data_IF_478904263790
#
_entry.id   IF_478904263790
#
_cell.length_a   1.000
_cell.length_b   1.000
_cell.length_c   1.000
_cell.angle_alpha   90.00
_cell.angle_beta   90.00
_cell.angle_gamma   90.00
#
_symmetry.space_group_name_H-M   'P 1'
#
loop_
_entity.id
_entity.type
_entity.pdbx_description
1 polymer ?
#
# COMPACT_ATOMS: atom_id res chain seq x y z
N UNK A 1 -7.81 4.22 19.73
CA UNK A 1 -8.97 4.08 19.43
C UNK A 1 -9.95 5.47 18.75
N UNK A 2 -9.90 6.21 19.50
CA UNK A 2 -10.31 8.09 18.48
C UNK A 2 -9.75 7.84 17.03
N UNK A 3 -8.28 7.54 16.73
CA UNK A 3 -8.25 8.15 15.84
C UNK A 3 -8.88 7.02 14.21
N UNK A 4 -8.90 5.49 15.05
CA UNK A 4 -9.46 4.71 13.82
C UNK A 4 -11.02 4.89 13.49
N UNK A 5 -11.32 5.52 14.61
CA UNK A 5 -13.58 5.68 14.99
C UNK A 5 -13.29 6.84 14.13
N UNK A 6 -12.79 8.04 14.00
CA UNK A 6 -12.26 8.97 12.92
C UNK A 6 -11.97 8.94 11.76
N UNK A 7 -10.93 8.04 11.56
CA UNK A 7 -10.35 7.17 10.12
C UNK A 7 -11.71 6.76 9.30
N UNK A 8 -12.49 6.06 10.35
CA UNK A 8 -13.30 5.14 9.57
C UNK A 8 -14.74 6.14 9.21
N UNK A 9 -15.27 7.22 10.18
CA UNK A 9 -16.27 8.42 9.60
C UNK A 9 -15.47 8.59 8.48
N UNK A 10 -14.60 9.07 8.25
CA UNK A 10 -13.87 10.28 7.48
C UNK A 10 -13.53 9.85 6.05
N UNK A 11 -12.97 8.38 6.01
CA UNK A 11 -12.21 8.25 5.25
C UNK A 11 -11.05 8.14 4.72
N UNK A 12 -10.52 8.63 6.38
CA UNK A 12 -8.81 8.46 5.99
C UNK A 12 -8.49 7.08 5.86
N UNK A 13 -6.97 7.18 5.40
CA UNK A 13 -6.05 6.50 5.15
C UNK A 13 -5.40 6.45 7.05
N UNK A 14 -5.34 5.23 7.19
CA UNK A 14 -4.83 4.53 8.56
C UNK A 14 -3.35 3.88 8.75
N UNK A 15 -2.45 4.18 9.12
CA UNK A 15 -0.93 3.47 9.58
C UNK A 15 -1.31 3.33 10.32
N UNK A 16 -1.31 1.68 11.09
CA UNK A 16 -1.01 1.52 11.83
C UNK A 16 0.29 0.66 12.23
N UNK A 17 1.22 1.45 13.35
CA UNK A 17 2.21 1.10 13.67
C UNK A 17 2.58 -0.26 14.81
N UNK A 18 3.40 -0.91 14.95
CA UNK A 18 4.06 -1.67 15.60
C UNK A 18 2.98 -2.82 16.23
N UNK A 19 2.57 -3.56 14.54
CA UNK A 19 1.34 -4.40 15.06
C UNK A 19 1.73 -5.71 15.74
N UNK A 20 3.06 -6.24 15.75
CA UNK A 20 3.91 -7.36 16.33
C UNK A 20 2.88 -7.50 18.01
N UNK A 21 2.05 -5.98 18.46
CA UNK A 21 1.13 -5.75 19.69
C UNK A 21 -0.69 -5.81 19.37
N UNK A 22 -0.36 -6.64 18.79
CA UNK A 22 -2.21 -6.63 17.80
C UNK A 22 -3.44 -6.27 18.82
N UNK A 23 -3.94 -5.52 18.68
CA UNK A 23 -4.71 -4.98 19.21
C UNK A 23 -6.44 -5.64 18.92
N UNK A 24 -7.17 -6.39 19.36
CA UNK A 24 -8.22 -7.23 18.80
C UNK A 24 -9.19 -6.20 17.99
N UNK A 25 -9.42 -5.13 18.58
CA UNK A 25 -10.46 -4.61 18.33
C UNK A 25 -10.63 -4.00 16.79
N UNK A 26 -9.24 -4.30 16.60
CA UNK A 26 -9.33 -4.33 14.56
C UNK A 26 -10.05 -5.13 14.16
N UNK A 27 -10.48 -6.28 14.61
CA UNK A 27 -11.55 -7.72 13.87
C UNK A 27 -12.43 -7.47 13.18
N UNK A 28 -13.63 -6.56 13.52
CA UNK A 28 -14.61 -5.97 13.02
C UNK A 28 -14.25 -5.68 11.68
N UNK A 29 -12.98 -4.36 11.15
CA UNK A 29 -12.49 -3.68 10.37
C UNK A 29 -11.91 -4.75 9.15
N UNK A 30 -10.86 -5.64 9.85
CA UNK A 30 -10.16 -6.64 9.26
C UNK A 30 -11.33 -7.93 8.41
N UNK A 31 -12.34 -8.28 9.33
CA UNK A 31 -13.00 -8.97 8.72
C UNK A 31 -14.26 -8.39 7.55
N UNK A 32 -14.67 -6.83 7.59
CA UNK A 32 -15.47 -6.71 7.38
C UNK A 32 -16.80 -6.67 7.78
N UNK A 33 -16.95 -6.79 9.19
CA UNK A 33 -18.24 -7.07 9.83
C UNK A 33 -19.19 -6.12 9.60
N UNK A 34 -19.62 -5.61 8.91
CA UNK A 34 -20.83 -4.26 8.22
C UNK A 34 -21.87 -4.55 8.50
N UNK A 35 -22.43 -4.03 8.92
CA UNK A 35 -23.81 -3.67 9.03
C UNK A 35 -24.43 -2.41 8.16
N UNK A 36 -25.81 -2.97 7.55
CA UNK A 36 -26.18 -1.80 6.62
C UNK A 36 -27.59 -1.75 7.49
N UNK A 37 -28.16 -0.10 7.39
CA UNK A 37 -29.42 -0.48 8.51
C UNK A 37 -29.94 1.32 8.22
N UNK A 38 -30.73 1.52 7.54
CA UNK A 38 -31.57 2.42 7.09
C UNK A 38 -30.67 3.55 5.79
N UNK A 39 -29.84 2.47 4.83
CA UNK A 39 -28.79 3.31 3.82
C UNK A 39 -27.72 3.44 4.15
N UNK A 40 -27.37 3.38 5.58
CA UNK A 40 -26.29 3.81 6.28
C UNK A 40 -25.31 2.08 6.81
N UNK A 41 -24.38 2.64 6.34
CA UNK A 41 -23.21 1.40 6.39
C UNK A 41 -22.13 1.27 7.96
N UNK A 42 -22.49 0.45 8.45
CA UNK A 42 -22.50 0.87 10.03
C UNK A 42 -20.78 -0.51 10.37
N UNK A 43 -19.98 -0.05 11.12
CA UNK A 43 -19.40 -0.85 11.83
C UNK A 43 -19.28 -0.55 13.26
N UNK A 44 -19.30 -2.31 14.19
CA UNK A 44 -18.89 -2.13 15.85
C UNK A 44 -17.89 -2.40 15.89
N UNK A 45 -17.33 -1.39 17.09
CA UNK A 45 -15.76 -1.67 17.17
C UNK A 45 -16.31 -1.28 19.20
N UNK A 46 -16.21 -2.34 19.41
CA UNK A 46 -16.50 -2.48 21.11
C UNK A 46 -17.76 -2.42 21.48
N UNK A 47 -18.20 -1.30 22.14
CA UNK A 47 -19.72 -0.89 22.54
C UNK A 47 -20.58 0.09 21.67
N UNK A 48 -19.60 0.93 20.64
CA UNK A 48 -20.10 2.07 19.44
C UNK A 48 -20.34 1.35 17.95
N UNK A 49 -21.29 1.97 17.31
CA UNK A 49 -21.57 1.74 15.69
C UNK A 49 -21.30 3.00 15.45
N UNK A 50 -20.56 2.91 14.34
CA UNK A 50 -19.59 3.80 13.64
C UNK A 50 -19.74 3.91 12.45
N UNK A 51 -20.49 4.81 11.42
CA UNK A 51 -20.26 5.06 10.12
C UNK A 51 -19.37 4.70 9.14
N UNK A 52 -19.11 3.48 8.09
CA UNK A 52 -17.80 3.18 7.53
C UNK A 52 -18.18 3.86 6.61
N UNK A 53 -17.08 4.54 5.93
CA UNK A 53 -16.79 5.72 4.43
C UNK A 53 -16.59 4.25 3.88
N UNK A 54 -16.89 3.98 2.57
CA UNK A 54 -16.38 3.41 1.25
C UNK A 54 -14.91 3.67 1.28
N UNK A 55 -14.25 5.41 1.09
CA UNK A 55 -13.00 5.49 0.88
C UNK A 55 -11.85 5.28 2.04
N UNK A 56 -12.37 4.50 2.86
CA UNK A 56 -11.15 4.04 4.27
C UNK A 56 -10.70 3.40 3.67
N UNK A 57 -8.91 3.27 4.21
CA UNK A 57 -7.83 1.94 4.02
C UNK A 57 -6.94 1.87 5.45
N UNK A 58 -7.15 1.03 5.52
CA UNK A 58 -5.73 0.51 6.59
C UNK A 58 -4.93 -0.48 6.28
N UNK A 59 -3.71 -0.09 6.82
CA UNK A 59 -2.65 -0.70 6.94
C UNK A 59 -1.84 -0.86 7.89
N UNK A 60 -1.30 -1.92 8.50
CA UNK A 60 -0.55 -2.85 9.28
C UNK A 60 0.63 -2.64 9.03
N UNK A 61 1.84 -2.28 10.20
CA UNK A 61 2.76 -2.01 9.47
C UNK A 61 3.96 -2.65 11.10
N UNK A 62 4.80 -3.34 11.00
CA UNK A 62 6.09 -4.12 12.06
C UNK A 62 7.00 -3.60 11.57
N UNK A 63 8.19 -3.56 12.52
CA UNK A 63 9.62 -3.66 12.18
C UNK A 63 10.54 -4.86 12.28
N UNK A 64 9.59 -5.56 13.31
CA UNK A 64 10.01 -6.73 13.68
C UNK A 64 9.39 -8.11 12.73
N UNK A 65 10.53 -8.71 11.82
CA UNK A 65 10.41 -9.61 10.67
C UNK A 65 10.38 -11.08 11.34
N UNK A 66 10.36 -11.09 12.79
CA UNK A 66 10.35 -12.19 13.47
C UNK A 66 9.06 -12.62 14.10
N UNK A 67 8.45 -12.23 14.25
CA UNK A 67 6.76 -11.77 14.41
C UNK A 67 6.44 -13.06 14.03
N UNK A 68 5.42 -13.65 14.51
CA UNK A 68 4.68 -14.90 13.61
C UNK A 68 3.13 -14.25 14.42
N UNK A 69 2.52 -13.83 13.56
CA UNK A 69 1.08 -13.84 13.51
C UNK A 69 -0.03 -14.74 13.65
N UNK A 70 -1.00 -14.84 14.63
CA UNK A 70 -1.98 -16.26 14.78
C UNK A 70 -3.03 -16.30 13.44
N UNK A 71 -2.86 -17.60 13.23
CA UNK A 71 -3.30 -18.14 11.57
C UNK A 71 -4.86 -16.84 11.32
N UNK A 72 -5.48 -16.94 12.95
CA UNK A 72 -6.49 -15.36 12.31
C UNK A 72 -6.62 -14.51 11.92
N UNK A 73 -5.10 -13.58 12.82
CA UNK A 73 -5.11 -12.72 11.80
C UNK A 73 -4.29 -12.60 10.44
N UNK A 74 -3.78 -13.88 10.31
CA UNK A 74 -2.95 -14.34 8.85
C UNK A 74 -4.31 -14.63 8.19
N UNK A 75 -5.61 -14.76 8.30
CA UNK A 75 -6.44 -15.11 7.24
C UNK A 75 -7.00 -13.81 6.79
N UNK A 76 -7.41 -13.27 7.41
CA UNK A 76 -7.80 -11.70 7.32
C UNK A 76 -6.81 -10.99 6.72
N UNK A 77 -5.53 -10.72 6.85
CA UNK A 77 -4.52 -9.74 6.19
C UNK A 77 -4.16 -10.26 5.00
N UNK A 78 -3.32 -8.94 3.97
CA UNK A 78 -2.70 -9.49 2.74
C UNK A 78 -1.22 -9.23 3.59
N UNK A 79 -0.67 -9.65 3.50
CA UNK A 79 1.50 -9.73 3.78
C UNK A 79 1.52 -9.24 2.91
N UNK A 80 2.62 -8.22 2.88
CA UNK A 80 3.38 -7.68 1.84
C UNK A 80 5.07 -7.67 2.75
N UNK A 81 6.05 -8.42 2.30
CA UNK A 81 7.33 -8.34 2.84
C UNK A 81 8.30 -7.89 2.37
N UNK A 82 8.58 -6.39 2.55
CA UNK A 82 9.68 -5.85 2.21
C UNK A 82 10.87 -5.89 2.64
N UNK A 83 11.27 -7.09 2.63
CA UNK A 83 12.96 -7.73 3.12
C UNK A 83 14.08 -7.23 2.32
N UNK A 84 14.93 -6.98 2.46
CA UNK A 84 16.48 -6.92 1.91
C UNK A 84 16.70 -8.20 1.34
N UNK A 85 16.79 -8.39 -0.42
CA UNK A 85 17.15 -9.52 -1.15
C UNK A 85 18.37 -9.29 -1.76
N UNK A 86 19.25 -10.35 -1.64
CA UNK A 86 20.67 -10.36 -2.01
C UNK A 86 20.56 -9.62 -3.34
N UNK A 87 20.17 -9.86 -4.58
CA UNK A 87 20.15 -9.22 -5.86
C UNK A 87 19.75 -7.54 -5.46
N UNK A 88 18.40 -7.64 -4.50
CA UNK A 88 18.54 -5.73 -4.38
C UNK A 88 19.52 -5.20 -3.66
N UNK A 89 20.33 -5.70 -2.54
CA UNK A 89 21.26 -5.19 -1.91
C UNK A 89 22.55 -5.22 -3.23
N UNK A 90 23.32 -5.77 -3.80
CA UNK A 90 23.76 -6.32 -5.06
C UNK A 90 24.20 -5.19 -6.32
N UNK A 91 22.42 -4.80 -5.90
CA UNK A 91 21.85 -3.40 -6.91
C UNK A 91 21.98 -2.13 -6.41
N UNK A 92 21.69 -2.41 -5.48
CA UNK A 92 22.33 -0.91 -4.40
C UNK A 92 23.39 -0.51 -4.13
N UNK A 93 24.56 -1.91 -3.43
CA UNK A 93 25.97 -1.33 -3.40
C UNK A 93 26.22 -1.01 -4.90
N UNK A 94 25.69 -1.44 -5.96
CA UNK A 94 26.42 -1.03 -7.54
C UNK A 94 25.81 -0.02 -7.63
N UNK A 95 24.73 0.56 -7.54
CA UNK A 95 24.24 2.33 -7.62
C UNK A 95 25.12 3.07 -7.19
N UNK A 96 25.09 2.61 -5.65
CA UNK A 96 26.20 3.49 -5.16
C UNK A 96 27.70 3.91 -5.47
N UNK A 97 28.56 2.54 -5.39
CA UNK A 97 29.68 2.71 -5.95
C UNK A 97 29.56 3.64 -7.80
N UNK A 98 28.66 3.21 -8.44
CA UNK A 98 28.87 3.63 -10.00
C UNK A 98 28.55 5.19 -9.38
N UNK A 99 27.86 5.88 -8.63
CA UNK A 99 27.42 7.25 -8.33
C UNK A 99 29.10 8.10 -7.64
N UNK A 100 29.99 7.30 -7.18
CA UNK A 100 31.18 7.74 -6.45
C UNK A 100 32.15 7.89 -7.62
N UNK A 101 32.37 6.74 -8.14
CA UNK A 101 33.28 6.50 -9.00
C UNK A 101 32.64 6.71 -10.70
N UNK A 102 31.43 6.88 -11.17
CA UNK A 102 31.41 7.02 -12.41
C UNK A 102 30.33 7.89 -12.04
N UNK A 103 29.74 9.28 -12.05
CA UNK A 103 28.87 9.86 -11.80
C UNK A 103 28.33 10.34 -13.21
N UNK A 104 29.01 10.61 -14.11
CA UNK A 104 28.90 11.00 -15.25
C UNK A 104 28.30 9.72 -15.96
N UNK A 105 28.16 8.59 -16.13
CA UNK A 105 27.65 7.33 -15.55
C UNK A 105 26.36 7.39 -15.38
N UNK A 106 25.85 7.34 -14.32
CA UNK A 106 24.97 7.37 -13.60
C UNK A 106 23.88 8.46 -13.59
N UNK A 107 24.13 9.78 -13.67
CA UNK A 107 23.57 10.37 -14.57
C UNK A 107 22.79 10.36 -15.65
N UNK A 108 24.00 9.63 -16.47
CA UNK A 108 22.99 9.30 -18.32
C UNK A 108 22.18 7.82 -18.03
N UNK A 109 22.43 6.92 -17.11
CA UNK A 109 21.62 6.09 -16.77
C UNK A 109 20.08 6.48 -16.27
N UNK A 110 20.32 7.59 -15.64
CA UNK A 110 19.23 8.26 -14.62
C UNK A 110 18.60 9.07 -15.88
N UNK A 111 18.51 8.98 -16.80
CA UNK A 111 18.18 10.11 -17.99
C UNK A 111 17.67 9.04 -18.75
N UNK A 112 18.42 7.92 -19.41
CA UNK A 112 17.57 7.24 -20.06
C UNK A 112 16.97 6.28 -19.58
N UNK A 113 16.58 5.89 -17.73
CA UNK A 113 15.64 5.31 -17.39
C UNK A 113 14.02 6.16 -17.50
N UNK A 114 14.54 7.04 -17.41
CA UNK A 114 13.51 8.43 -17.69
C UNK A 114 12.65 8.60 -18.82
N UNK A 115 13.77 8.80 -19.70
CA UNK A 115 13.28 8.83 -21.27
C UNK A 115 12.45 7.29 -21.49
N UNK A 116 13.08 6.13 -21.54
CA UNK A 116 12.30 5.52 -21.69
C UNK A 116 10.76 4.88 -21.16
N UNK A 117 10.96 5.63 -19.36
CA UNK A 117 9.82 5.76 -19.18
C UNK A 117 8.85 6.51 -19.80
N UNK A 118 9.14 7.68 -20.03
CA UNK A 118 8.36 8.68 -20.79
C UNK A 118 8.04 8.01 -22.21
N UNK A 119 8.70 7.31 -22.91
CA UNK A 119 8.19 7.05 -24.56
C UNK A 119 7.48 5.88 -24.12
N UNK A 120 7.60 4.51 -23.33
CA UNK A 120 6.32 3.65 -23.01
C UNK A 120 5.22 4.68 -22.59
N UNK A 121 5.13 5.41 -21.46
CA UNK A 121 3.50 6.16 -21.30
C UNK A 121 3.10 6.71 -22.54
N UNK A 122 3.85 7.24 -23.25
CA UNK A 122 3.30 8.02 -24.50
C UNK A 122 3.05 6.91 -25.58
N UNK A 123 3.86 5.94 -25.66
CA UNK A 123 3.20 4.97 -26.49
C UNK A 123 2.26 4.22 -26.15
N UNK A 124 1.83 3.90 -24.89
CA UNK A 124 0.27 3.58 -24.36
C UNK A 124 -0.68 4.57 -24.45
N UNK A 125 -0.31 5.72 -24.46
CA UNK A 125 -1.40 6.93 -24.95
C UNK A 125 -1.39 7.09 -26.60
N UNK A 126 -0.81 7.10 -27.59
CA UNK A 126 -0.60 7.13 -28.59
C UNK A 126 -1.43 5.75 -28.89
N UNK A 127 -1.07 4.47 -28.69
CA UNK A 127 -2.10 3.28 -28.93
C UNK A 127 -3.34 3.47 -28.63
N UNK A 128 -3.90 3.80 -27.55
CA UNK A 128 -5.01 4.08 -26.76
C UNK A 128 -5.85 5.09 -27.36
N UNK A 129 -5.30 6.30 -28.35
CA UNK A 129 -5.62 7.32 -28.91
C UNK A 129 -5.83 6.15 -30.09
N UNK A 130 -5.26 5.75 -31.08
CA UNK A 130 -5.42 5.39 -32.34
C UNK A 130 -6.87 4.46 -31.98
N UNK A 131 -6.81 3.45 -31.36
CA UNK A 131 -8.01 2.68 -30.75
C UNK A 131 -9.23 3.02 -31.30
N UNK A 132 -8.94 4.28 -30.04
CA UNK A 132 -10.26 5.59 -29.78
C UNK A 132 -10.51 6.22 -31.36
N UNK A 133 -10.27 6.43 -31.93
CA UNK A 133 -10.22 6.75 -33.41
C UNK A 133 -10.68 5.82 -34.74
N UNK A 134 -10.10 4.35 -34.40
CA UNK A 134 -10.79 3.19 -35.20
C UNK A 134 -12.23 3.10 -34.72
N UNK A 135 -12.45 3.18 -33.87
CA UNK A 135 -13.53 2.55 -32.79
C UNK A 135 -14.95 3.50 -33.12
N UNK A 136 -14.54 5.56 -33.66
CA UNK A 136 -15.09 6.13 -33.89
C UNK A 136 -15.71 5.83 -35.64
#
# INVERSE_FOLDING_TARGET
>A
RKNLESALRFGSILLVQDVESYDPILNPVLNREVKRTGGRILITLGDQDIDLSPAFQIFLITRDSSVEFSPDVCSRVTFVNFTVTRASLEMQCLNQVLRSERPDIDEKRSDLLKLQGEFAVRLRQLEKALLAALNE
#
